data_IF_128267875487
#
_entry.id   IF_128267875487
#
_cell.length_a   1.000
_cell.length_b   1.000
_cell.length_c   1.000
_cell.angle_alpha   90.00
_cell.angle_beta   90.00
_cell.angle_gamma   90.00
#
_symmetry.space_group_name_H-M   'P 1'
#
loop_
_entity.id
_entity.type
_entity.pdbx_description
1 polymer ?
#
# COMPACT_ATOMS: atom_id res chain seq x y z
N UNK A 1 32.10 -18.05 -3.07
CA UNK A 1 31.78 -16.27 -2.93
C UNK A 1 30.69 -16.29 -3.94
N UNK A 2 29.42 -16.77 -3.78
CA UNK A 2 28.37 -16.72 -4.69
C UNK A 2 28.11 -14.96 -4.46
N UNK A 3 28.17 -13.80 -6.07
CA UNK A 3 28.01 -12.57 -6.07
C UNK A 3 26.34 -12.61 -5.88
N UNK A 4 25.48 -12.57 -4.87
CA UNK A 4 24.40 -12.84 -4.84
C UNK A 4 23.66 -11.77 -6.34
N UNK A 5 22.49 -12.41 -6.72
CA UNK A 5 21.67 -11.66 -8.01
C UNK A 5 21.20 -10.73 -7.62
N UNK A 6 21.33 -9.72 -8.39
CA UNK A 6 20.43 -8.11 -8.05
C UNK A 6 19.31 -8.16 -7.31
N UNK A 7 19.34 -7.73 -6.16
CA UNK A 7 17.72 -7.48 -5.95
C UNK A 7 16.96 -7.10 -6.93
N UNK A 8 15.94 -7.56 -7.23
CA UNK A 8 14.95 -7.20 -8.29
C UNK A 8 13.97 -5.95 -7.41
N UNK A 9 14.08 -4.76 -8.54
CA UNK A 9 13.16 -3.80 -8.12
C UNK A 9 12.61 -3.37 -9.34
N UNK A 10 11.16 -3.63 -8.64
CA UNK A 10 9.94 -2.87 -9.38
C UNK A 10 9.44 -1.86 -9.06
N UNK A 11 9.20 -1.32 -10.34
CA UNK A 11 8.85 -0.01 -10.71
C UNK A 11 6.79 0.42 -10.38
N UNK A 12 6.05 -0.24 -9.55
CA UNK A 12 4.79 0.08 -10.03
C UNK A 12 4.50 1.42 -10.59
N UNK A 13 3.34 1.59 -11.40
CA UNK A 13 3.00 2.98 -11.79
C UNK A 13 1.24 2.53 -12.13
N UNK A 14 0.89 3.41 -10.93
CA UNK A 14 -0.86 3.58 -11.04
C UNK A 14 -1.40 5.17 -10.93
N UNK A 15 -2.04 4.98 -12.58
CA UNK A 15 -2.50 6.16 -13.07
C UNK A 15 -4.10 6.24 -12.34
N UNK A 16 -4.31 7.82 -11.74
CA UNK A 16 -5.89 7.83 -11.05
C UNK A 16 -6.81 8.84 -11.53
N UNK A 17 -7.89 9.69 -11.86
CA UNK A 17 -8.53 10.48 -12.20
C UNK A 17 -8.65 11.36 -11.16
N UNK A 18 -7.60 12.03 -10.43
CA UNK A 18 -7.30 12.48 -9.50
C UNK A 18 -6.68 13.05 -9.16
N UNK A 19 -6.61 14.61 -8.20
CA UNK A 19 -5.61 14.49 -7.94
C UNK A 19 -4.75 15.05 -6.80
N UNK A 20 -3.55 15.09 -6.59
CA UNK A 20 -2.47 14.48 -5.15
C UNK A 20 -3.46 15.01 -4.13
N UNK A 21 -4.04 15.77 -3.83
CA UNK A 21 -4.60 16.57 -2.80
C UNK A 21 -5.76 15.65 -2.54
N UNK A 22 -6.56 15.44 -3.45
CA UNK A 22 -7.30 14.25 -3.28
C UNK A 22 -7.00 12.98 -2.82
N UNK A 23 -5.94 12.23 -3.56
CA UNK A 23 -5.69 10.96 -2.97
C UNK A 23 -5.54 11.08 -1.73
N UNK A 24 -4.90 11.92 -0.81
CA UNK A 24 -4.56 12.06 0.12
C UNK A 24 -5.97 11.58 1.04
N UNK A 25 -6.95 12.20 0.98
CA UNK A 25 -7.99 11.89 1.66
C UNK A 25 -8.81 10.87 1.09
N UNK A 26 -9.16 10.49 -0.24
CA UNK A 26 -8.94 9.01 -0.86
C UNK A 26 -8.36 7.79 -0.33
N UNK A 27 -6.96 7.90 -0.29
CA UNK A 27 -6.26 7.52 0.39
C UNK A 27 -6.41 6.82 1.92
N UNK A 28 -6.57 7.66 3.07
CA UNK A 28 -6.96 7.56 4.18
C UNK A 28 -8.40 7.13 4.21
N UNK A 29 -8.71 7.62 3.56
CA UNK A 29 -11.05 6.70 3.61
C UNK A 29 -10.73 5.57 3.09
N UNK A 30 -10.07 5.27 2.10
CA UNK A 30 -9.90 3.57 1.55
C UNK A 30 -9.34 2.59 2.56
N UNK A 31 -8.34 2.98 2.93
CA UNK A 31 -7.59 2.33 4.22
C UNK A 31 -8.27 1.66 5.29
N UNK A 32 -9.00 3.04 5.79
CA UNK A 32 -9.80 2.67 6.69
C UNK A 32 -11.17 1.60 6.46
N UNK A 33 -11.55 2.03 5.43
CA UNK A 33 -13.07 1.19 4.65
C UNK A 33 -12.69 -0.01 4.17
N UNK A 34 -11.39 -0.13 3.39
CA UNK A 34 -10.99 -1.62 3.56
C UNK A 34 -10.41 -2.31 4.91
N UNK A 35 -9.83 -1.93 5.60
CA UNK A 35 -9.35 -2.75 6.60
C UNK A 35 -11.01 -3.18 7.36
N UNK A 36 -12.41 -2.63 7.13
CA UNK A 36 -13.37 -3.06 7.56
C UNK A 36 -13.32 -4.36 7.02
N UNK A 37 -13.10 -4.66 5.65
CA UNK A 37 -13.69 -5.66 4.44
C UNK A 37 -12.56 -6.63 4.94
N UNK A 38 -11.24 -6.83 5.66
CA UNK A 38 -10.59 -7.67 5.45
C UNK A 38 -10.63 -7.84 7.45
N UNK A 39 -11.86 -7.70 8.09
CA UNK A 39 -11.55 -7.96 9.53
C UNK A 39 -12.65 -8.78 9.88
N UNK A 40 -13.26 -9.99 10.41
CA UNK A 40 -13.37 -10.73 10.80
C UNK A 40 -13.11 -12.13 11.35
N UNK A 41 -13.84 -12.41 12.60
CA UNK A 41 -13.75 -13.85 12.71
C UNK A 41 -12.65 -14.64 13.67
N UNK A 42 -11.88 -13.55 14.40
CA UNK A 42 -10.57 -13.64 14.85
C UNK A 42 -9.32 -13.21 13.86
N UNK A 43 -9.37 -12.64 12.60
CA UNK A 43 -8.65 -12.41 11.78
C UNK A 43 -8.58 -10.78 11.56
N UNK A 44 -7.59 -10.42 10.67
CA UNK A 44 -7.77 -8.97 10.12
C UNK A 44 -6.86 -7.87 10.98
N UNK A 45 -7.33 -6.58 11.03
CA UNK A 45 -6.81 -5.10 11.67
C UNK A 45 -7.38 -5.07 12.65
N UNK A 46 -6.00 -4.98 13.52
CA UNK A 46 -6.66 -4.56 15.10
C UNK A 46 -6.00 -3.23 15.69
N UNK A 47 -6.75 -1.80 15.37
CA UNK A 47 -5.96 -0.64 15.74
C UNK A 47 -5.60 -0.15 17.68
N UNK A 48 -4.27 -0.25 18.01
CA UNK A 48 -4.10 -0.53 19.07
C UNK A 48 -4.05 1.15 19.30
N UNK A 49 -3.36 1.73 18.27
CA UNK A 49 -3.34 3.22 18.93
C UNK A 49 -3.43 4.01 17.40
N UNK A 50 -3.95 5.47 17.79
CA UNK A 50 -4.23 6.14 16.46
C UNK A 50 -3.89 7.80 17.48
N UNK A 51 -3.34 8.51 17.73
CA UNK A 51 -3.33 9.61 18.28
C UNK A 51 -2.63 10.79 17.52
N UNK A 52 -1.92 12.06 17.71
CA UNK A 52 -1.38 13.32 17.25
C UNK A 52 0.25 12.95 17.97
N UNK A 53 1.20 13.31 17.35
CA UNK A 53 2.30 13.32 17.76
C UNK A 53 3.05 14.37 17.63
N UNK A 54 4.44 14.88 18.20
CA UNK A 54 5.32 16.23 18.32
C UNK A 54 6.57 15.42 18.72
N UNK A 55 7.41 16.27 18.07
CA UNK A 55 8.59 16.15 18.56
C UNK A 55 9.34 15.28 18.11
N UNK A 56 9.23 13.79 17.12
CA UNK A 56 9.19 12.85 16.92
C UNK A 56 10.23 13.28 14.52
N UNK A 57 11.04 13.68 15.02
CA UNK A 57 11.80 14.03 13.80
C UNK A 57 11.57 12.80 12.78
N UNK A 58 11.12 12.93 11.68
CA UNK A 58 10.92 12.25 10.41
C UNK A 58 12.27 12.79 9.18
N UNK A 59 12.43 11.97 8.39
CA UNK A 59 13.31 12.50 7.27
C UNK A 59 14.23 13.72 7.44
N UNK A 60 15.35 13.23 8.22
CA UNK A 60 16.09 14.24 8.78
C UNK A 60 15.74 15.21 9.25
N UNK A 61 14.65 15.21 10.01
CA UNK A 61 13.82 16.52 10.76
C UNK A 61 13.11 17.41 9.94
N UNK A 62 12.89 17.16 8.67
CA UNK A 62 12.48 17.77 8.08
C UNK A 62 10.74 18.22 8.50
N UNK A 63 10.31 16.78 8.92
CA UNK A 63 8.92 16.90 9.54
C UNK A 63 9.25 16.32 10.60
N UNK A 64 7.93 16.58 11.89
CA UNK A 64 8.26 15.98 13.11
C UNK A 64 6.90 16.33 14.23
N UNK A 65 6.11 16.33 13.42
CA UNK A 65 4.50 16.36 13.64
C UNK A 65 3.91 15.76 13.00
N UNK A 66 2.53 15.01 13.61
CA UNK A 66 1.62 14.55 12.64
C UNK A 66 0.62 13.74 13.33
N UNK A 67 0.12 12.57 12.77
CA UNK A 67 -0.76 11.34 13.27
C UNK A 67 0.40 10.28 13.40
N UNK A 68 0.21 9.43 14.94
CA UNK A 68 0.76 8.24 14.41
C UNK A 68 -0.21 7.17 14.96
N UNK A 69 -0.35 5.78 14.46
CA UNK A 69 -0.83 4.71 14.22
C UNK A 69 -0.36 3.76 14.73
N UNK A 70 -0.68 3.12 15.46
CA UNK A 70 -0.13 1.42 15.67
C UNK A 70 -1.01 0.45 15.72
N UNK A 71 -0.91 -0.50 14.78
CA UNK A 71 -1.70 -1.44 14.63
C UNK A 71 -0.96 -2.89 14.31
N UNK A 72 -2.07 -3.68 14.78
CA UNK A 72 -1.53 -5.50 14.46
C UNK A 72 -2.64 -6.45 13.35
N UNK A 73 -1.78 -6.87 12.03
CA UNK A 73 -2.54 -7.73 11.39
C UNK A 73 -2.37 -9.48 11.69
N UNK A 74 -3.53 -9.71 11.73
CA UNK A 74 -3.77 -11.28 12.38
C UNK A 74 -4.11 -11.87 10.97
N UNK A 75 -3.05 -12.51 10.43
CA UNK A 75 -3.15 -12.83 9.32
C UNK A 75 -3.07 -14.45 8.80
N UNK A 76 -3.86 -15.13 9.61
CA UNK A 76 -3.63 -16.58 9.82
C UNK A 76 -4.02 -17.22 7.85
N UNK A 77 -5.14 -16.92 7.83
CA UNK A 77 -5.94 -17.24 6.41
C UNK A 77 -5.77 -16.48 5.46
N UNK A 78 -4.57 -15.45 5.43
CA UNK A 78 -3.97 -14.77 4.17
C UNK A 78 -3.03 -15.00 3.43
N UNK A 79 -2.12 -15.95 4.40
CA UNK A 79 -1.26 -16.41 3.92
C UNK A 79 -1.03 -17.73 3.33
N UNK A 80 0.07 -17.80 2.03
CA UNK A 80 -0.46 -19.60 1.75
C UNK A 80 0.17 -20.42 2.34
N UNK A 81 -0.65 -21.95 2.58
CA UNK A 81 -1.06 -23.13 3.05
C UNK A 81 0.56 -23.45 3.40
N UNK A 82 1.13 -23.11 2.89
CA UNK A 82 3.13 -23.66 2.73
C UNK A 82 3.58 -23.18 4.03
N UNK A 83 3.21 -21.49 4.25
CA UNK A 83 3.96 -20.54 4.48
C UNK A 83 3.28 -20.84 6.48
N UNK A 84 1.58 -20.80 6.87
CA UNK A 84 1.38 -20.96 7.41
C UNK A 84 1.54 -22.91 8.34
N UNK A 85 1.87 -23.43 7.74
CA UNK A 85 2.50 -24.93 7.84
C UNK A 85 3.35 -24.97 8.68
N UNK A 86 4.69 -24.08 8.13
CA UNK A 86 5.91 -23.55 8.61
C UNK A 86 5.81 -22.42 9.57
N UNK A 87 4.94 -21.72 9.86
CA UNK A 87 4.95 -20.74 10.85
C UNK A 87 4.47 -21.17 12.46
N UNK A 88 5.44 -20.77 13.22
CA UNK A 88 5.45 -21.07 14.36
C UNK A 88 4.05 -20.20 14.99
N UNK A 89 3.59 -20.43 16.20
CA UNK A 89 2.20 -19.72 16.33
C UNK A 89 2.71 -18.50 17.23
N UNK A 90 2.12 -17.38 16.30
CA UNK A 90 2.50 -16.18 16.84
C UNK A 90 2.94 -15.30 15.51
N UNK A 91 3.29 -16.17 15.11
CA UNK A 91 4.31 -15.81 13.54
C UNK A 91 3.99 -15.08 12.61
N UNK A 92 2.44 -14.86 12.52
CA UNK A 92 1.38 -14.60 11.60
C UNK A 92 0.67 -13.33 11.96
N UNK A 93 1.00 -12.86 13.49
CA UNK A 93 1.05 -11.38 13.64
C UNK A 93 2.04 -10.42 13.49
N UNK A 94 1.85 -9.23 12.42
CA UNK A 94 2.27 -8.64 12.11
C UNK A 94 2.09 -7.38 12.65
N UNK A 95 2.85 -6.52 13.03
CA UNK A 95 2.86 -5.33 13.53
C UNK A 95 2.87 -3.64 13.17
N UNK A 96 2.26 -2.66 12.75
CA UNK A 96 2.75 -1.57 11.72
C UNK A 96 2.34 -0.47 12.61
N UNK A 97 3.60 0.31 12.82
CA UNK A 97 4.08 1.36 13.12
C UNK A 97 3.61 2.65 11.89
N UNK A 98 2.89 3.45 11.97
CA UNK A 98 2.71 4.70 11.21
C UNK A 98 2.86 6.03 11.41
N UNK A 99 3.98 6.96 10.83
CA UNK A 99 3.39 8.32 11.00
C UNK A 99 3.66 9.05 10.01
N UNK A 100 1.86 9.56 9.99
CA UNK A 100 1.60 10.23 8.79
C UNK A 100 1.89 11.98 9.26
N UNK A 101 3.00 12.28 8.84
CA UNK A 101 3.29 14.03 8.79
C UNK A 101 3.15 14.25 7.29
N UNK A 102 2.10 14.44 6.90
CA UNK A 102 1.90 15.08 5.18
C UNK A 102 2.81 16.24 5.09
N UNK A 103 3.06 16.41 3.98
CA UNK A 103 3.36 15.51 2.66
C UNK A 103 3.63 13.83 2.86
N UNK A 104 4.97 13.75 3.81
CA UNK A 104 5.40 12.72 3.97
C UNK A 104 4.81 11.57 5.27
N UNK A 105 4.91 10.71 5.08
CA UNK A 105 4.57 9.42 5.85
C UNK A 105 5.37 8.05 6.06
N UNK A 106 6.32 7.79 6.90
CA UNK A 106 6.93 7.00 7.06
C UNK A 106 5.95 5.70 7.55
N UNK A 107 5.53 4.29 7.17
CA UNK A 107 5.73 3.10 7.89
C UNK A 107 6.33 2.28 8.49
N UNK A 108 6.62 1.40 9.19
CA UNK A 108 6.97 -0.27 9.68
C UNK A 108 6.22 -0.97 9.99
N UNK A 109 6.82 -1.99 9.61
CA UNK A 109 5.93 -2.99 9.70
C UNK A 109 7.25 -4.10 9.80
N UNK A 110 6.67 -4.94 11.14
CA UNK A 110 7.74 -5.76 11.90
C UNK A 110 6.99 -7.04 12.12
N UNK A 111 7.63 -8.16 12.18
CA UNK A 111 6.87 -9.40 13.21
C UNK A 111 8.06 -9.52 14.61
N UNK A 112 7.73 -9.23 15.70
CA UNK A 112 8.38 -9.22 16.89
C UNK A 112 8.37 -10.67 17.27
N UNK A 113 7.50 -11.13 17.30
CA UNK A 113 6.89 -12.43 18.00
C UNK A 113 7.95 -13.86 17.14
N UNK A 114 8.32 -13.77 16.18
CA UNK A 114 8.83 -14.39 15.45
C UNK A 114 10.45 -14.41 14.44
N UNK A 115 10.32 -13.31 13.60
CA UNK A 115 11.39 -12.92 12.99
C UNK A 115 12.29 -11.44 13.69
N UNK A 116 11.69 -10.99 15.07
CA UNK A 116 12.09 -9.85 15.00
C UNK A 116 12.52 -8.69 14.57
N UNK A 117 14.18 -8.23 14.52
CA UNK A 117 14.73 -7.63 13.54
C UNK A 117 15.28 -8.38 12.44
N UNK A 118 15.00 -9.34 11.97
CA UNK A 118 15.15 -10.35 10.87
C UNK A 118 14.21 -9.77 9.85
N UNK A 119 12.51 -9.31 9.87
CA UNK A 119 11.45 -8.89 9.14
C UNK A 119 11.39 -7.38 9.28
N UNK A 120 11.82 -6.60 8.70
CA UNK A 120 11.34 -5.04 8.28
C UNK A 120 10.66 -4.76 6.72
N UNK A 121 9.92 -4.27 6.90
CA UNK A 121 9.04 -3.72 6.08
C UNK A 121 8.98 -2.26 6.04
N UNK A 122 9.67 -1.42 5.49
CA UNK A 122 9.44 0.24 5.63
C UNK A 122 8.62 0.47 4.61
N UNK A 123 7.62 1.64 4.48
CA UNK A 123 7.24 2.21 3.22
C UNK A 123 7.21 3.72 3.74
N UNK A 124 8.16 4.53 3.03
CA UNK A 124 8.20 5.78 2.82
C UNK A 124 7.49 6.48 1.45
N UNK A 125 6.16 7.39 1.66
CA UNK A 125 6.10 7.95 1.02
C UNK A 125 5.57 9.73 1.24
N UNK A 126 5.91 10.23 -0.51
CA UNK A 126 5.94 11.67 -0.12
C UNK A 126 4.97 12.03 -1.39
N UNK A 127 3.81 12.85 -1.14
CA UNK A 127 2.66 13.39 -1.81
C UNK A 127 3.24 14.39 -2.45
N UNK A 128 3.35 14.77 -3.87
CA UNK A 128 3.78 16.21 -4.14
C UNK A 128 2.86 16.61 -5.67
N UNK A 129 2.87 17.88 -5.50
CA UNK A 129 1.82 18.06 -6.74
C UNK A 129 3.10 18.36 -7.94
N UNK A 130 4.59 18.45 -7.75
CA UNK A 130 5.28 18.89 -8.86
C UNK A 130 6.58 18.02 -8.29
N UNK A 131 7.43 18.07 -8.82
CA UNK A 131 9.01 17.89 -9.09
C UNK A 131 9.87 18.76 -8.11
N UNK A 132 10.15 18.12 -6.97
CA UNK A 132 10.60 18.46 -5.81
C UNK A 132 12.20 18.26 -5.51
N UNK A 133 12.58 18.61 -4.85
CA UNK A 133 14.02 18.30 -4.66
C UNK A 133 14.65 17.00 -4.15
N UNK A 134 14.53 15.72 -4.60
CA UNK A 134 14.95 14.43 -4.11
C UNK A 134 15.99 14.19 -3.14
N UNK A 135 17.00 15.57 -2.77
CA UNK A 135 17.94 14.96 -2.31
C UNK A 135 17.94 14.31 -0.95
N UNK A 136 16.74 13.71 -0.47
CA UNK A 136 16.94 13.16 1.06
C UNK A 136 16.76 11.61 0.89
N UNK A 137 17.23 10.58 0.36
CA UNK A 137 16.55 9.17 0.41
C UNK A 137 17.55 8.51 1.57
N UNK A 138 17.00 8.17 2.82
CA UNK A 138 18.19 7.48 3.75
C UNK A 138 18.37 5.58 3.21
N UNK A 139 18.89 5.44 3.08
CA UNK A 139 19.43 4.04 2.86
C UNK A 139 20.18 3.31 3.83
N UNK A 140 18.80 2.64 4.49
CA UNK A 140 19.36 1.51 5.32
C UNK A 140 19.48 0.14 5.24
N UNK A 141 20.12 -0.56 4.61
CA UNK A 141 20.41 -2.27 4.73
C UNK A 141 20.94 -2.34 5.88
N UNK A 142 20.03 -3.36 6.61
CA UNK A 142 20.17 -4.16 7.38
C UNK A 142 19.40 -5.51 7.69
N UNK A 143 20.11 -6.31 7.35
CA UNK A 143 19.27 -7.86 7.61
C UNK A 143 18.09 -8.73 6.87
N UNK A 144 18.00 -9.98 7.08
CA UNK A 144 17.50 -11.05 6.49
C UNK A 144 15.96 -10.34 5.08
N UNK A 145 15.53 -10.32 5.56
CA UNK A 145 14.27 -10.19 4.90
C UNK A 145 13.67 -8.10 4.74
N UNK A 146 13.95 -7.80 4.01
CA UNK A 146 13.64 -6.27 3.70
C UNK A 146 12.92 -5.90 2.46
N UNK A 147 11.78 -5.01 2.74
CA UNK A 147 11.00 -4.76 1.59
C UNK A 147 10.85 -3.09 1.83
N UNK A 148 11.24 -2.54 1.10
CA UNK A 148 10.95 -1.09 1.08
C UNK A 148 10.02 -0.67 0.10
N UNK A 149 9.11 0.34 0.02
CA UNK A 149 8.65 0.75 -0.94
C UNK A 149 9.02 2.22 -0.76
N UNK A 150 8.95 3.17 -1.73
CA UNK A 150 9.25 4.42 -1.54
C UNK A 150 7.80 4.81 -2.92
N UNK A 151 7.35 5.39 -2.55
CA UNK A 151 6.28 6.36 -3.34
C UNK A 151 5.74 7.76 -3.59
N UNK A 152 6.22 7.84 -4.80
CA UNK A 152 5.87 9.43 -5.17
C UNK A 152 3.91 9.47 -6.13
N UNK A 153 3.53 10.85 -5.42
CA UNK A 153 2.82 10.74 -6.00
C UNK A 153 2.27 11.77 -6.97
N UNK A 154 3.00 12.28 -8.41
CA UNK A 154 2.69 13.09 -9.41
C UNK A 154 1.18 13.58 -10.08
N UNK A 155 1.35 14.76 -10.79
CA UNK A 155 0.18 15.10 -11.25
C UNK A 155 0.44 15.03 -12.78
N UNK A 156 0.96 13.93 -13.17
CA UNK A 156 1.08 13.49 -14.11
C UNK A 156 0.20 11.78 -14.76
N UNK A 157 0.76 11.42 -16.20
CA UNK A 157 0.02 10.50 -16.76
C UNK A 157 0.99 9.11 -16.75
N UNK A 158 1.89 8.96 -15.93
CA UNK A 158 2.78 7.82 -15.38
C UNK A 158 3.84 7.80 -16.51
N UNK A 159 4.42 8.93 -17.17
CA UNK A 159 5.12 8.57 -18.33
C UNK A 159 6.71 8.98 -17.90
N UNK A 160 6.85 9.42 -16.59
CA UNK A 160 8.20 9.33 -15.79
C UNK A 160 9.02 8.31 -15.64
N UNK A 161 10.13 8.77 -16.51
CA UNK A 161 11.13 7.17 -16.61
C UNK A 161 12.04 7.20 -15.27
N UNK A 162 12.24 8.02 -14.39
CA UNK A 162 13.10 7.60 -13.31
C UNK A 162 13.03 8.78 -11.99
N UNK A 163 11.69 9.07 -11.47
CA UNK A 163 11.03 9.85 -10.93
C UNK A 163 11.78 9.53 -9.42
N UNK A 164 12.53 8.48 -8.96
CA UNK A 164 13.45 7.99 -7.69
C UNK A 164 14.51 8.26 -7.96
N UNK A 165 15.23 8.89 -8.76
CA UNK A 165 16.43 9.21 -8.93
C UNK A 165 17.58 7.82 -9.05
N UNK A 166 17.06 6.68 -9.07
CA UNK A 166 17.64 5.62 -9.20
C UNK A 166 19.11 5.51 -10.27
N UNK A 167 20.35 5.20 -9.66
CA UNK A 167 21.46 5.56 -10.03
C UNK A 167 21.22 4.19 -11.55
N UNK A 168 22.14 4.36 -12.76
CA UNK A 168 22.07 4.25 -13.92
C UNK A 168 21.85 2.67 -13.84
N UNK A 169 23.09 1.49 -12.30
CA UNK A 169 22.84 0.29 -12.61
C UNK A 169 21.64 -0.28 -12.19
N UNK A 170 21.08 0.53 -11.41
CA UNK A 170 19.88 -0.19 -10.44
C UNK A 170 18.49 0.17 -11.13
N UNK A 171 18.62 1.43 -12.30
CA UNK A 171 17.56 1.43 -13.32
C UNK A 171 17.66 0.83 -14.04
N UNK A 172 18.81 0.27 -14.89
CA UNK A 172 18.77 -1.29 -15.95
C UNK A 172 18.19 -2.25 -15.33
N UNK A 173 18.07 -2.34 -14.22
CA UNK A 173 17.61 -4.02 -13.64
C UNK A 173 16.42 -3.67 -13.18
N UNK A 174 15.93 -2.91 -13.12
CA UNK A 174 14.25 -2.38 -12.67
C UNK A 174 13.38 -3.15 -13.72
N UNK A 175 12.50 -3.40 -12.95
CA UNK A 175 11.11 -3.65 -13.92
C UNK A 175 10.13 -2.96 -13.46
N UNK A 176 9.53 -2.49 -14.63
CA UNK A 176 8.63 -1.47 -14.80
C UNK A 176 6.87 -2.03 -15.08
N UNK A 177 6.13 -2.10 -13.94
CA UNK A 177 4.89 -3.16 -13.96
C UNK A 177 3.46 -1.24 -14.00
N UNK A 178 3.46 -1.37 -15.32
CA UNK A 178 2.09 -0.34 -15.02
C UNK A 178 0.75 -1.08 -15.17
N UNK A 179 0.08 -0.50 -14.15
CA UNK A 179 -1.46 -0.68 -13.57
C UNK A 179 -2.44 -0.01 -14.35
N UNK A 180 -3.20 -0.49 -14.76
CA UNK A 180 -4.61 -0.27 -15.36
C UNK A 180 -5.71 -0.72 -14.51
N UNK A 181 -6.16 0.16 -13.34
CA UNK A 181 -7.21 0.30 -12.58
C UNK A 181 -8.71 -0.28 -13.49
N UNK A 182 -8.47 0.14 -14.92
CA UNK A 182 -9.46 -0.31 -15.41
C UNK A 182 -9.63 -0.73 -16.55
N UNK A 183 -8.53 -1.85 -16.77
CA UNK A 183 -8.27 -3.19 -17.64
C UNK A 183 -7.85 -4.05 -17.83
N UNK A 184 -7.04 -3.64 -16.14
CA UNK A 184 -6.10 -4.98 -15.84
C UNK A 184 -7.01 -6.11 -15.75
N UNK A 185 -7.02 -7.58 -15.72
CA UNK A 185 -7.45 -8.32 -15.52
C UNK A 185 -7.64 -8.49 -13.68
N UNK A 186 -8.53 -9.04 -13.18
CA UNK A 186 -8.95 -8.92 -11.67
C UNK A 186 -9.25 -10.64 -11.46
N UNK A 187 -9.02 -11.33 -10.47
CA UNK A 187 -9.78 -12.80 -10.30
C UNK A 187 -10.45 -12.49 -10.21
N UNK A 188 -11.93 -13.59 -10.41
CA UNK A 188 -13.04 -13.71 -10.20
C UNK A 188 -13.56 -13.60 -8.51
N UNK A 189 -12.33 -13.84 -7.92
CA UNK A 189 -12.73 -13.90 -6.06
C UNK A 189 -12.53 -12.39 -5.64
N UNK A 190 -11.32 -11.41 -6.47
CA UNK A 190 -11.69 -10.25 -6.09
C UNK A 190 -12.52 -9.34 -6.81
N UNK A 191 -13.43 -9.63 -7.88
CA UNK A 191 -14.22 -8.91 -8.68
C UNK A 191 -15.42 -8.40 -8.03
N UNK A 192 -15.55 -6.94 -8.06
CA UNK A 192 -17.19 -6.73 -7.28
C UNK A 192 -17.45 -5.99 -8.39
N UNK A 193 -18.61 -6.31 -8.61
CA UNK A 193 -19.15 -4.97 -9.86
C UNK A 193 -19.34 -3.16 -9.37
N UNK A 194 -19.54 -3.19 -7.88
CA UNK A 194 -19.12 -1.63 -7.52
C UNK A 194 -18.17 -1.22 -7.54
N UNK A 195 -16.87 -2.16 -7.66
CA UNK A 195 -14.98 -1.53 -7.66
C UNK A 195 -14.84 -2.11 -8.88
N UNK A 196 -15.89 -1.99 -10.30
CA UNK A 196 -15.23 -1.80 -11.25
C UNK A 196 -15.13 -0.26 -12.21
N UNK A 197 -14.20 0.06 -12.01
CA UNK A 197 -13.86 1.46 -12.81
C UNK A 197 -14.53 1.73 -14.57
N UNK A 198 -15.08 0.40 -14.98
CA UNK A 198 -15.43 0.66 -16.30
C UNK A 198 -16.92 0.77 -16.15
N UNK A 199 -17.30 0.72 -15.47
CA UNK A 199 -18.72 0.89 -14.86
C UNK A 199 -19.46 2.09 -14.03
N UNK A 200 -18.19 2.13 -13.09
CA UNK A 200 -18.85 3.32 -12.34
C UNK A 200 -18.04 4.74 -12.61
N UNK A 201 -19.08 5.73 -12.60
CA UNK A 201 -19.31 7.18 -12.41
C UNK A 201 -19.76 7.61 -11.30
N UNK A 202 -18.89 8.78 -11.06
CA UNK A 202 -19.20 8.99 -9.88
C UNK A 202 -20.56 10.69 -9.81
N UNK A 203 -21.19 10.65 -9.35
CA UNK A 203 -22.37 11.57 -9.39
C UNK A 203 -21.89 12.83 -8.61
N UNK A 204 -20.50 13.03 -8.01
CA UNK A 204 -20.10 14.36 -7.26
C UNK A 204 -19.71 14.97 -8.21
N UNK A 205 -18.63 14.37 -9.16
CA UNK A 205 -17.50 15.08 -9.95
C UNK A 205 -17.91 14.78 -11.28
N UNK A 206 -18.72 13.66 -11.69
CA UNK A 206 -18.85 13.40 -13.14
C UNK A 206 -17.96 12.00 -13.73
N UNK A 207 -16.76 11.98 -13.14
CA UNK A 207 -15.74 11.25 -13.71
C UNK A 207 -15.82 9.81 -13.87
N UNK A 208 -15.53 8.97 -14.75
CA UNK A 208 -15.73 7.64 -15.31
C UNK A 208 -17.02 7.97 -16.03
N UNK A 209 -17.53 6.57 -16.69
CA UNK A 209 -16.79 5.04 -16.29
C UNK A 209 -15.66 4.93 -17.19
N UNK A 210 -14.38 4.40 -16.74
CA UNK A 210 -13.39 4.25 -17.91
C UNK A 210 -13.21 3.04 -19.00
N UNK A 211 -14.06 3.56 -19.70
CA UNK A 211 -14.20 2.34 -20.65
C UNK A 211 -13.30 2.18 -21.85
N UNK A 212 -12.75 3.59 -21.94
CA UNK A 212 -11.38 3.63 -23.50
C UNK A 212 -9.89 3.22 -22.74
N UNK A 213 -9.65 2.62 -24.06
CA UNK A 213 -8.23 2.43 -23.46
C UNK A 213 -7.25 3.21 -23.38
N UNK A 214 -7.39 4.46 -23.66
CA UNK A 214 -6.67 5.86 -23.41
C UNK A 214 -6.91 6.52 -22.59
N UNK A 215 -8.02 6.36 -21.30
CA UNK A 215 -8.82 6.83 -21.02
C UNK A 215 -7.34 7.97 -19.85
N UNK A 216 -6.69 7.86 -19.57
CA UNK A 216 -5.45 7.73 -18.80
C UNK A 216 -4.74 9.94 -19.86
N UNK A 217 -5.48 9.48 -20.65
CA UNK A 217 -4.94 10.87 -21.60
C UNK A 217 -6.28 11.59 -21.84
N UNK A 218 -7.37 11.62 -21.60
CA UNK A 218 -8.68 12.12 -21.62
C UNK A 218 -9.12 13.00 -20.66
N UNK A 219 -8.97 12.12 -19.45
CA UNK A 219 -9.99 12.14 -17.84
C UNK A 219 -8.96 13.56 -17.70
N UNK A 220 -9.54 14.29 -16.66
CA UNK A 220 -8.85 15.53 -15.68
C UNK A 220 -9.97 15.49 -14.53
N UNK A 221 -9.48 15.95 -13.55
CA UNK A 221 -7.52 15.97 -13.09
C UNK A 221 -6.66 14.27 -13.44
N UNK A 222 -5.93 14.31 -13.56
CA UNK A 222 -4.95 12.89 -13.32
C UNK A 222 -3.81 12.71 -12.49
N UNK A 223 -3.79 12.17 -11.86
CA UNK A 223 -2.20 11.79 -11.18
C UNK A 223 -1.89 10.34 -11.66
N UNK A 224 -0.32 10.08 -10.96
CA UNK A 224 0.35 9.02 -10.69
C UNK A 224 0.79 8.61 -9.39
N UNK A 225 0.26 7.41 -8.85
CA UNK A 225 1.52 6.99 -8.03
C UNK A 225 2.56 6.06 -8.86
N UNK A 226 3.13 6.56 -8.13
CA UNK A 226 5.00 5.45 -8.59
C UNK A 226 5.51 5.31 -7.16
N UNK A 227 5.57 3.82 -7.53
CA UNK A 227 5.68 2.77 -6.11
C UNK A 227 7.49 2.15 -6.63
N UNK A 228 7.94 2.41 -6.08
CA UNK A 228 9.18 1.81 -6.00
C UNK A 228 9.44 0.61 -5.18
N UNK A 229 9.25 -0.91 -5.62
CA UNK A 229 9.48 -1.50 -4.54
C UNK A 229 10.82 -2.36 -4.48
N UNK A 230 11.51 -2.56 -3.64
CA UNK A 230 12.65 -3.36 -3.48
C UNK A 230 12.84 -3.72 -2.43
N UNK A 231 12.51 -5.12 -2.70
CA UNK A 231 12.58 -6.94 -1.87
C UNK A 231 13.56 -7.46 -1.78
N UNK A 232 14.50 -7.57 -0.92
CA UNK A 232 15.70 -8.76 -0.87
C UNK A 232 15.29 -9.70 0.96
N UNK A 233 15.45 -10.82 -0.02
CA UNK A 233 14.55 -12.30 1.34
C UNK A 233 16.03 -13.19 1.04
N UNK A 234 16.35 -13.16 1.87
CA UNK A 234 18.02 -14.22 1.56
C UNK A 234 17.43 -15.51 3.30
N UNK A 235 17.27 -16.58 2.20
CA UNK A 235 16.94 -17.52 2.79
C UNK A 235 16.82 -18.93 1.63
N UNK A 236 17.80 -19.79 2.01
CA UNK A 236 18.55 -20.86 1.17
C UNK A 236 17.26 -21.53 0.50
N UNK A 237 17.42 -21.97 -0.53
CA UNK A 237 16.31 -22.58 -1.48
C UNK A 237 14.92 -22.16 -1.47
N UNK A 238 14.19 -20.85 -1.37
CA UNK A 238 12.78 -20.80 -0.66
C UNK A 238 12.72 -19.09 -1.38
N UNK A 239 13.87 -18.68 -1.32
CA UNK A 239 14.12 -17.06 -1.73
C UNK A 239 13.02 -16.85 -3.14
N UNK A 240 13.59 -17.39 -3.76
CA UNK A 240 12.50 -17.11 -5.65
C UNK A 240 11.10 -17.47 -5.53
N UNK A 241 10.60 -18.61 -4.63
CA UNK A 241 9.14 -18.64 -4.46
C UNK A 241 8.72 -17.17 -3.85
N UNK A 242 9.47 -16.96 -2.34
CA UNK A 242 8.99 -16.33 -1.74
C UNK A 242 9.08 -14.63 -2.29
N UNK A 243 9.59 -14.22 -3.11
CA UNK A 243 10.17 -12.94 -3.92
C UNK A 243 9.19 -13.23 -4.66
N UNK A 244 8.91 -14.24 -5.65
CA UNK A 244 7.58 -14.28 -6.93
C UNK A 244 6.11 -13.90 -6.16
N UNK A 245 6.21 -14.83 -5.02
CA UNK A 245 4.72 -14.24 -4.37
C UNK A 245 4.90 -13.14 -3.81
N UNK A 246 5.78 -12.45 -3.14
CA UNK A 246 5.44 -11.19 -2.83
C UNK A 246 4.97 -9.71 -4.23
N UNK A 247 5.84 -10.23 -5.14
CA UNK A 247 5.50 -9.63 -6.20
C UNK A 247 4.02 -9.79 -6.82
N UNK A 248 3.58 -11.01 -6.73
CA UNK A 248 2.32 -10.93 -7.35
C UNK A 248 1.14 -10.57 -6.56
N UNK A 249 1.65 -10.55 -5.00
CA UNK A 249 0.47 -9.78 -4.13
C UNK A 249 0.44 -8.29 -4.14
N UNK A 250 1.62 -7.75 -4.58
CA UNK A 250 1.47 -6.62 -4.36
C UNK A 250 1.17 -5.58 -6.03
N UNK A 251 0.90 -6.56 -6.59
CA UNK A 251 0.23 -6.06 -8.11
C UNK A 251 -0.96 -6.12 -7.61
N UNK A 252 -1.28 -7.26 -7.23
CA UNK A 252 -2.76 -7.47 -6.44
C UNK A 252 -3.25 -6.58 -5.85
N UNK A 253 -2.77 -6.41 -4.81
CA UNK A 253 -3.11 -5.02 -3.80
C UNK A 253 -3.20 -3.56 -4.22
N UNK A 254 -2.03 -3.26 -5.48
CA UNK A 254 -1.94 -2.31 -5.62
C UNK A 254 -3.83 -1.98 -6.46
N UNK A 255 -3.59 -3.00 -7.39
CA UNK A 255 -5.03 -2.61 -8.64
C UNK A 255 -5.99 -2.76 -7.73
N UNK A 256 -6.30 -4.10 -7.04
CA UNK A 256 -7.48 -3.75 -6.14
C UNK A 256 -7.81 -2.23 -5.16
N UNK A 257 -6.88 -2.00 -4.67
CA UNK A 257 -6.91 -0.95 -3.63
C UNK A 257 -7.34 0.19 -4.56
N UNK A 258 -6.19 0.48 -5.76
CA UNK A 258 -6.82 1.65 -6.30
C UNK A 258 -7.97 1.86 -7.00
N UNK A 259 -8.55 0.22 -7.52
CA UNK A 259 -10.11 0.15 -7.44
C UNK A 259 -11.34 0.99 -7.26
N UNK A 260 -10.93 0.41 -5.97
CA UNK A 260 -11.54 0.65 -4.62
C UNK A 260 -11.75 2.29 -4.13
N UNK A 261 -10.14 2.90 -4.52
CA UNK A 261 -10.06 4.44 -4.33
C UNK A 261 -11.00 5.35 -5.64
N UNK A 262 -11.15 4.76 -6.55
CA UNK A 262 -11.55 5.40 -7.79
C UNK A 262 -12.93 5.22 -7.73
N UNK A 263 -13.60 3.82 -7.48
CA UNK A 263 -14.89 3.84 -7.07
C UNK A 263 -15.74 4.13 -5.95
N UNK A 264 -15.20 4.35 -5.03
CA UNK A 264 -15.73 4.93 -3.84
C UNK A 264 -15.38 6.64 -3.59
N UNK A 265 -15.36 7.03 -5.05
CA UNK A 265 -14.92 8.34 -5.21
C UNK A 265 -16.36 9.38 -4.34
N UNK A 266 -17.44 9.24 -4.36
CA UNK A 266 -18.48 9.59 -3.56
C UNK A 266 -18.76 9.21 -2.41
N UNK A 267 -17.94 8.50 -1.93
CA UNK A 267 -17.87 8.15 -0.09
C UNK A 267 -16.77 9.37 -0.03
N UNK A 268 -15.72 9.39 -0.13
CA UNK A 268 -14.98 10.14 0.46
C UNK A 268 -14.39 11.79 -0.45
N UNK A 269 -15.38 12.18 -2.01
CA UNK A 269 -14.52 13.37 -2.08
C UNK A 269 -15.24 14.35 -1.23
N UNK A 270 -15.06 15.22 -0.92
CA UNK A 270 -15.17 16.52 -0.18
C UNK A 270 -15.34 16.49 0.94
N UNK A 271 -14.53 15.29 1.91
CA UNK A 271 -14.10 15.42 3.09
C UNK A 271 -12.93 15.91 3.93
N UNK A 272 -12.78 16.13 4.72
CA UNK A 272 -11.77 16.81 5.24
C UNK A 272 -11.20 16.04 5.93
N UNK A 273 -9.40 16.35 6.46
CA UNK A 273 -8.88 15.72 7.51
C UNK A 273 -9.58 15.68 9.01
N UNK A 274 -10.27 16.34 9.26
CA UNK A 274 -11.29 15.88 10.79
C UNK A 274 -12.32 14.92 10.50
N UNK A 275 -13.17 15.23 9.11
CA UNK A 275 -14.05 13.34 9.17
C UNK A 275 -13.61 12.32 9.31
N UNK A 276 -11.62 12.86 8.30
CA UNK A 276 -10.94 11.40 7.99
C UNK A 276 -11.00 10.89 9.56
N UNK A 277 -10.43 11.98 10.49
CA UNK A 277 -10.02 11.60 11.59
C UNK A 277 -11.33 10.74 12.71
N UNK A 278 -12.42 11.61 12.53
CA UNK A 278 -13.26 10.98 13.06
C UNK A 278 -13.65 9.26 12.40
N UNK A 279 -14.02 8.90 11.25
CA UNK A 279 -13.71 7.92 10.63
C UNK A 279 -13.01 6.95 11.28
N UNK A 280 -11.44 7.38 11.37
CA UNK A 280 -10.58 6.26 11.50
C UNK A 280 -11.18 5.91 12.88
N UNK A 281 -11.36 6.69 13.85
CA UNK A 281 -12.07 6.54 15.41
C UNK A 281 -13.18 5.67 15.33
N UNK A 282 -14.01 5.98 14.55
CA UNK A 282 -15.01 5.18 14.56
C UNK A 282 -15.10 3.51 13.94
N UNK A 283 -13.80 3.27 13.02
CA UNK A 283 -13.70 2.62 12.62
C UNK A 283 -12.59 1.44 13.31
N UNK A 284 -11.72 1.99 14.17
CA UNK A 284 -10.82 1.63 15.13
C UNK A 284 -11.85 0.15 16.13
N UNK A 285 -13.30 1.35 16.84
CA UNK A 285 -13.83 0.69 17.39
C UNK A 285 -14.69 -0.34 16.79
N UNK A 286 -15.28 -0.66 15.52
CA UNK A 286 -15.88 -1.66 14.18
C UNK A 286 -14.57 -2.60 14.23
N UNK A 287 -13.78 -2.21 14.15
CA UNK A 287 -12.36 -3.45 14.14
C UNK A 287 -12.79 -4.22 14.86
N UNK A 288 -12.90 -3.75 16.37
CA UNK A 288 -12.46 -4.14 17.80
C UNK A 288 -13.83 -5.43 17.52
N UNK A 289 -14.89 -4.64 17.34
CA UNK A 289 -16.46 -5.73 17.51
C UNK A 289 -16.03 -6.59 16.32
N UNK A 290 -15.67 -6.23 15.09
CA UNK A 290 -15.88 -7.41 13.89
C UNK A 290 -14.77 -8.27 14.15
N UNK A 291 -13.74 -7.89 14.59
CA UNK A 291 -12.36 -9.14 15.27
C UNK A 291 -13.24 -10.21 15.42
N UNK A 292 -13.84 -9.94 17.02
CA UNK A 292 -14.46 -11.19 17.85
C UNK A 292 -15.71 -11.51 17.53
N UNK A 293 -16.26 -11.12 16.40
CA UNK A 293 -17.30 -11.40 16.09
C UNK A 293 -17.93 -12.02 14.53
N UNK A 294 -18.45 -13.37 13.79
CA UNK A 294 -18.85 -13.17 13.24
C UNK A 294 -17.68 -14.93 12.25
N UNK A 295 -18.00 -14.71 10.74
CA UNK A 295 -17.01 -15.45 9.87
C UNK A 295 -15.51 -14.57 10.07
N UNK A 296 -14.22 -15.47 9.26
CA UNK A 296 -13.18 -15.08 8.56
C UNK A 296 -13.34 -14.34 7.29
N UNK A 297 -12.61 -13.06 7.23
CA UNK A 297 -13.41 -11.93 5.89
C UNK A 297 -12.36 -12.00 5.30
N UNK A 298 -12.29 -11.18 3.58
CA UNK A 298 -11.03 -10.72 3.11
C UNK A 298 -10.54 -11.45 2.18
N UNK A 299 -9.47 -11.41 1.58
CA UNK A 299 -8.76 -11.52 0.70
C UNK A 299 -7.89 -12.34 1.05
N UNK A 300 -8.32 -13.83 0.57
CA UNK A 300 -7.41 -15.16 1.25
C UNK A 300 -6.47 -15.68 0.43
N UNK A 301 -5.10 -16.10 0.45
CA UNK A 301 -4.33 -16.29 -0.15
C UNK A 301 -4.93 -17.58 -1.31
N UNK A 302 -4.42 -17.54 -2.23
CA UNK A 302 -4.59 -18.72 -3.63
C UNK A 302 -4.70 -19.90 -3.00
N UNK A 303 -5.06 -20.68 -3.00
CA UNK A 303 -4.96 -22.27 -3.03
C UNK A 303 -3.89 -22.86 -4.07
N UNK A 304 -2.79 -23.25 -3.47
CA UNK A 304 -2.03 -23.47 -4.71
C UNK A 304 -2.57 -24.85 -5.71
#
# INVERSE_FOLDING_TARGET
>A
MDKGQPVGAHHHRVTLPLTVEEYQVAQLYSVAEASKNETGGGEGIEVLKNEPFTNHPLLGGKYSSGQYTYKIYHLASKVPAFIRLLAPKGSLEIHEEAWNAYPYCKTVITNPKFMKNDFILQIDSLHMADYGDSNNNPGYMRDNFIIIIESLHLADVGDQENVHELPPEKLKIREVVHIDIAHDPVTPADYKLDEDPTKFQSKKTGRGPLIESDWKLKVKPVMTCYKLVTCEFKWFGLQGRIENFIQKSERRLFTNFHRQVFCWMDRWHGLTMDDIRAIEEKVKEELDKQRNEGEVRGTRADSD
#
